data_IF_122145332826
#
_entry.id   IF_122145332826
#
_cell.length_a   1.000
_cell.length_b   1.000
_cell.length_c   1.000
_cell.angle_alpha   90.00
_cell.angle_beta   90.00
_cell.angle_gamma   90.00
#
_symmetry.space_group_name_H-M   'P 1'
#
loop_
_entity.id
_entity.type
_entity.pdbx_description
1 polymer ?
#
# COMPACT_ATOMS: atom_id res chain seq x y z
N UNK A 1 20.08 -6.32 -18.95
CA UNK A 1 21.18 -5.85 -18.58
C UNK A 1 21.75 -6.37 -16.80
N UNK A 2 23.62 -7.04 -17.38
CA UNK A 2 23.47 -7.34 -16.07
C UNK A 2 24.24 -5.92 -15.68
N UNK A 3 24.57 -5.40 -14.74
CA UNK A 3 25.74 -4.47 -14.34
C UNK A 3 26.43 -5.07 -13.37
N UNK A 4 27.65 -4.78 -14.35
CA UNK A 4 29.07 -5.84 -14.34
C UNK A 4 29.64 -4.41 -13.76
N UNK A 5 31.13 -4.71 -12.41
CA UNK A 5 31.53 -3.21 -12.12
C UNK A 5 30.81 -2.88 -11.01
N UNK A 6 29.66 -3.55 -9.96
CA UNK A 6 29.55 -3.03 -8.72
C UNK A 6 30.63 -3.47 -7.90
N UNK A 7 31.53 -2.16 -7.33
CA UNK A 7 32.43 -2.78 -6.00
C UNK A 7 31.57 -2.53 -4.66
N UNK A 8 31.12 -3.47 -4.16
CA UNK A 8 30.81 -2.92 -2.76
C UNK A 8 31.74 -3.42 -1.65
N UNK A 9 31.49 -2.46 -0.96
CA UNK A 9 32.45 -2.43 0.61
C UNK A 9 31.80 -3.42 1.48
N UNK A 10 32.62 -4.09 2.03
CA UNK A 10 32.51 -5.70 2.69
C UNK A 10 32.53 -4.89 4.48
N UNK A 11 33.48 -4.27 4.45
CA UNK A 11 33.19 -3.01 5.95
C UNK A 11 31.88 -2.38 6.40
N UNK A 12 31.57 -1.40 5.57
CA UNK A 12 30.05 -0.43 5.59
C UNK A 12 29.24 -1.36 5.37
N UNK A 13 28.35 -1.35 6.89
CA UNK A 13 26.58 -1.84 6.73
C UNK A 13 25.95 -1.25 5.54
N UNK A 14 25.16 -1.74 4.67
CA UNK A 14 24.20 -1.47 3.99
C UNK A 14 23.45 -0.48 4.59
N UNK A 15 22.26 0.75 4.53
CA UNK A 15 20.84 1.49 4.66
C UNK A 15 20.02 1.08 3.95
N UNK A 16 18.50 1.38 4.69
CA UNK A 16 17.54 1.27 3.47
C UNK A 16 17.16 3.06 4.14
N UNK A 17 16.75 3.82 3.12
CA UNK A 17 16.15 5.01 3.09
C UNK A 17 14.78 4.50 2.46
N UNK A 18 13.82 4.85 3.62
CA UNK A 18 12.50 5.02 3.48
C UNK A 18 11.65 6.25 2.86
N UNK A 19 11.75 6.28 1.24
CA UNK A 19 11.54 7.52 0.06
C UNK A 19 10.15 8.03 0.07
N UNK A 20 9.01 7.48 0.90
CA UNK A 20 7.82 7.17 1.04
C UNK A 20 7.23 8.63 2.12
N UNK A 21 8.34 9.11 2.91
CA UNK A 21 8.29 9.48 4.16
C UNK A 21 9.45 10.79 4.01
N UNK A 22 9.31 11.79 4.64
CA UNK A 22 10.36 13.04 4.51
C UNK A 22 11.43 12.78 5.63
N UNK A 23 11.55 11.99 6.41
CA UNK A 23 12.39 11.60 7.55
C UNK A 23 12.72 10.89 7.41
N UNK A 24 12.50 9.83 5.89
CA UNK A 24 13.50 8.61 5.48
C UNK A 24 13.36 7.34 5.77
N UNK A 25 12.12 7.46 6.81
CA UNK A 25 11.86 6.64 8.07
C UNK A 25 10.86 5.74 7.45
N UNK A 26 11.19 4.57 7.85
CA UNK A 26 9.73 3.15 7.93
C UNK A 26 8.67 3.53 8.72
N UNK A 27 7.60 3.38 8.41
CA UNK A 27 6.37 2.79 9.52
C UNK A 27 5.52 2.57 8.68
N UNK A 28 4.73 1.23 9.09
CA UNK A 28 3.63 0.71 8.46
C UNK A 28 2.52 1.70 8.10
N UNK A 29 2.50 2.99 8.56
CA UNK A 29 1.29 3.84 8.27
C UNK A 29 1.95 4.27 6.88
N UNK A 30 3.22 4.69 6.70
CA UNK A 30 3.57 5.48 5.53
C UNK A 30 3.74 3.96 4.27
N UNK A 31 3.85 3.10 4.60
CA UNK A 31 4.02 1.91 3.77
C UNK A 31 2.50 1.19 3.49
N UNK A 32 1.19 1.67 4.29
CA UNK A 32 0.55 2.15 3.89
C UNK A 32 -0.18 2.82 2.70
N UNK A 33 0.51 3.96 3.10
CA UNK A 33 0.04 5.01 1.87
C UNK A 33 0.60 5.11 0.88
N UNK A 34 1.95 4.40 0.78
CA UNK A 34 2.72 3.59 -0.23
C UNK A 34 1.94 2.89 -1.45
N UNK A 35 1.38 2.05 -0.73
CA UNK A 35 0.89 0.99 -1.20
C UNK A 35 -0.48 1.26 -2.06
N UNK A 36 -1.37 2.55 -1.57
CA UNK A 36 -2.21 2.41 -2.10
C UNK A 36 -1.83 4.42 -3.03
N UNK A 37 -0.70 4.60 -3.04
CA UNK A 37 0.00 5.39 -3.92
C UNK A 37 -0.94 5.43 -5.40
N UNK A 38 -1.50 6.84 -6.16
CA UNK A 38 -1.85 6.37 -7.57
C UNK A 38 -2.79 5.72 -7.69
N UNK A 39 -3.40 5.18 -6.74
CA UNK A 39 -4.65 3.97 -6.94
C UNK A 39 -5.70 4.91 -7.56
N UNK A 40 -6.64 4.88 -8.58
CA UNK A 40 -7.76 5.23 -8.85
C UNK A 40 -8.69 4.14 -7.84
N UNK A 41 -9.42 5.21 -7.26
CA UNK A 41 -10.52 4.84 -6.82
C UNK A 41 -12.10 4.16 -7.70
N UNK A 42 -12.47 3.07 -7.31
CA UNK A 42 -13.55 2.21 -8.12
C UNK A 42 -14.37 1.64 -7.12
N UNK A 43 -16.34 2.01 -7.32
CA UNK A 43 -16.88 1.46 -6.85
C UNK A 43 -17.00 -0.09 -6.36
N UNK A 44 -16.34 -0.87 -7.23
CA UNK A 44 -15.53 -2.48 -6.62
C UNK A 44 -16.12 -2.80 -5.44
N UNK A 45 -15.62 -1.88 -4.41
CA UNK A 45 -15.72 -2.17 -3.07
C UNK A 45 -17.43 -2.16 -2.75
N UNK A 46 -18.45 -1.72 -3.18
CA UNK A 46 -19.44 -1.66 -2.96
C UNK A 46 -20.38 -2.95 -3.78
N UNK A 47 -19.56 -2.69 -5.21
CA UNK A 47 -20.22 -3.47 -6.07
C UNK A 47 -20.18 -4.65 -5.65
N UNK A 48 -18.81 -5.45 -5.18
CA UNK A 48 -18.47 -6.53 -4.70
C UNK A 48 -18.87 -7.14 -3.15
N UNK A 49 -19.12 -6.21 -2.49
CA UNK A 49 -19.31 -6.06 -1.04
C UNK A 49 -20.32 -5.39 -0.59
N UNK A 50 -21.20 -5.07 -1.00
CA UNK A 50 -22.65 -4.92 -0.89
C UNK A 50 -23.74 -5.63 -0.85
N UNK A 51 -24.56 -5.86 0.29
CA UNK A 51 -25.26 -6.65 0.28
C UNK A 51 -26.43 -6.81 -0.52
N UNK A 52 -26.27 -7.59 -1.61
CA UNK A 52 -27.53 -7.88 -2.16
C UNK A 52 -28.77 -8.48 -2.05
N UNK A 53 -28.56 -8.86 -0.88
CA UNK A 53 -29.64 -9.56 -0.43
C UNK A 53 -30.74 -8.81 -0.03
N UNK A 54 -32.24 -8.92 -0.22
CA UNK A 54 -33.00 -7.32 0.64
C UNK A 54 -33.06 -8.21 2.25
N UNK A 55 -33.35 -7.31 3.18
CA UNK A 55 -32.98 -7.15 4.11
C UNK A 55 -34.23 -8.39 4.58
N UNK A 56 -34.08 -9.08 5.57
CA UNK A 56 -35.05 -10.20 6.13
C UNK A 56 -35.96 -9.95 7.24
N UNK A 57 -35.69 -8.75 7.45
CA UNK A 57 -36.56 -7.81 8.41
C UNK A 57 -37.29 -6.90 7.25
N UNK A 58 -39.02 -6.79 7.72
CA UNK A 58 -39.64 -5.65 6.80
C UNK A 58 -39.80 -4.51 7.79
N UNK A 59 -39.22 -3.11 7.68
CA UNK A 59 -39.55 -2.32 8.55
C UNK A 59 -41.02 -1.35 8.23
N UNK A 60 -41.59 -1.68 8.81
CA UNK A 60 -43.55 -1.19 8.72
C UNK A 60 -42.96 -0.15 9.55
N UNK A 61 -43.65 1.43 8.64
CA UNK A 61 -43.96 2.35 9.63
C UNK A 61 -45.68 2.57 10.00
#
# INVERSE_FOLDING_TARGET
MLVHDLHLDQQTDDDIIWKHANDGSYSAATAYKAQFLGLTLSPMDFMIWKAWAPPKIKFFA
#
